data_IF_943771233492
#
_entry.id   IF_943771233492
#
_cell.length_a   1.000
_cell.length_b   1.000
_cell.length_c   1.000
_cell.angle_alpha   90.00
_cell.angle_beta   90.00
_cell.angle_gamma   90.00
#
_symmetry.space_group_name_H-M   'P 1'
#
loop_
_entity.id
_entity.type
_entity.pdbx_description
1 polymer ?
#
# COMPACT_ATOMS: atom_id res chain seq x y z
N UNK A 1 -10.90 6.69 13.27
CA UNK A 1 -12.41 6.84 13.19
C UNK A 1 -13.06 7.53 11.61
N UNK A 2 -13.85 7.23 10.77
CA UNK A 2 -14.10 8.60 9.51
C UNK A 2 -15.29 8.63 9.78
N UNK A 3 -15.87 10.12 9.98
CA UNK A 3 -16.85 10.34 10.25
C UNK A 3 -17.09 11.49 8.76
N UNK A 4 -18.17 11.56 8.17
CA UNK A 4 -18.83 12.20 7.49
C UNK A 4 -19.67 13.34 7.90
N UNK A 5 -19.50 14.20 6.94
CA UNK A 5 -20.77 15.62 7.13
C UNK A 5 -22.29 15.67 6.46
N UNK A 6 -22.68 15.23 7.17
CA UNK A 6 -24.46 15.45 6.56
C UNK A 6 -24.87 16.21 5.71
N UNK A 7 -23.95 17.55 5.73
CA UNK A 7 -24.17 18.65 4.70
C UNK A 7 -23.69 18.59 3.44
N UNK A 8 -22.50 18.75 3.39
CA UNK A 8 -21.17 18.27 2.34
C UNK A 8 -20.74 17.30 1.80
N UNK A 9 -21.05 15.99 2.42
CA UNK A 9 -20.83 15.08 2.35
C UNK A 9 -19.07 14.46 2.40
N UNK A 10 -18.18 15.14 2.76
CA UNK A 10 -16.93 15.56 3.04
C UNK A 10 -16.49 14.23 4.66
N UNK A 11 -15.67 13.79 3.96
CA UNK A 11 -14.81 12.81 4.84
C UNK A 11 -13.76 13.39 5.60
N UNK A 12 -13.64 12.87 7.23
CA UNK A 12 -12.56 13.93 7.94
C UNK A 12 -12.08 12.37 8.39
N UNK A 13 -10.87 12.22 8.38
CA UNK A 13 -10.12 10.86 9.45
C UNK A 13 -9.96 11.70 10.83
N UNK A 14 -10.68 10.98 11.85
CA UNK A 14 -10.27 11.72 13.15
C UNK A 14 -9.54 10.06 13.78
N UNK A 15 -8.69 10.81 14.53
CA UNK A 15 -8.17 10.03 15.89
C UNK A 15 -8.59 9.80 16.54
N UNK A 16 -8.24 8.01 16.96
CA UNK A 16 -9.11 7.42 17.86
C UNK A 16 -8.57 7.71 19.31
N UNK A 17 -7.47 8.42 19.45
CA UNK A 17 -7.08 9.05 20.93
C UNK A 17 -8.06 10.45 21.38
N UNK A 18 -9.19 10.37 20.81
CA UNK A 18 -9.82 11.46 21.64
C UNK A 18 -11.13 10.91 22.28
N UNK A 19 -11.12 9.61 22.40
CA UNK A 19 -11.85 8.44 23.26
C UNK A 19 -12.01 9.40 24.75
N UNK A 20 -11.25 10.17 25.28
CA UNK A 20 -11.33 10.77 26.57
C UNK A 20 -11.77 11.68 26.88
N UNK A 21 -12.05 12.40 25.61
CA UNK A 21 -12.65 14.11 25.95
C UNK A 21 -14.72 13.89 25.03
N UNK A 22 -15.13 13.82 25.85
CA UNK A 22 -16.99 13.77 25.33
C UNK A 22 -16.77 15.35 24.36
N UNK A 23 -16.40 15.01 23.30
CA UNK A 23 -16.99 16.12 22.12
C UNK A 23 -18.19 15.55 21.74
N UNK A 24 -19.17 16.02 22.42
CA UNK A 24 -20.45 16.05 21.48
C UNK A 24 -20.70 16.81 20.59
N UNK A 25 -20.00 17.64 20.17
CA UNK A 25 -20.20 18.63 18.58
C UNK A 25 -19.16 18.54 18.01
N UNK A 26 -19.27 18.11 16.64
CA UNK A 26 -18.13 18.33 15.19
C UNK A 26 -18.51 19.41 14.68
N UNK A 27 -17.95 20.24 14.17
CA UNK A 27 -17.68 21.36 13.18
C UNK A 27 -17.03 21.12 11.76
N UNK A 28 -17.74 20.70 10.88
CA UNK A 28 -17.12 20.84 9.57
C UNK A 28 -16.34 21.88 9.09
N UNK A 29 -15.32 21.80 8.70
CA UNK A 29 -14.10 22.58 8.13
C UNK A 29 -14.66 23.32 6.83
N UNK A 30 -15.84 22.86 6.23
CA UNK A 30 -15.68 23.51 4.29
C UNK A 30 -17.55 23.76 4.94
N UNK A 31 -18.09 23.37 5.20
CA UNK A 31 -19.80 23.89 5.60
C UNK A 31 -19.78 24.93 6.66
N UNK A 32 -18.97 24.51 7.40
CA UNK A 32 -18.72 24.92 8.76
C UNK A 32 -20.32 24.41 9.71
N UNK A 33 -20.92 23.24 9.37
CA UNK A 33 -22.59 22.69 10.10
C UNK A 33 -21.58 21.84 11.05
N UNK A 34 -22.83 21.97 12.21
CA UNK A 34 -21.91 21.27 14.11
C UNK A 34 -23.39 20.61 13.71
N UNK A 35 -22.96 19.56 13.84
CA UNK A 35 -23.60 17.90 14.60
C UNK A 35 -23.25 17.45 15.66
N UNK A 36 -24.16 17.00 16.33
CA UNK A 36 -23.93 15.84 17.55
C UNK A 36 -23.44 14.57 17.06
N UNK A 37 -22.73 13.78 17.20
CA UNK A 37 -22.90 12.30 17.31
C UNK A 37 -22.87 11.79 18.49
N UNK A 38 -24.17 10.95 18.80
CA UNK A 38 -23.61 9.82 20.24
C UNK A 38 -23.24 8.86 19.52
N UNK A 39 -22.21 8.97 20.06
CA UNK A 39 -21.02 7.56 20.41
C UNK A 39 -22.07 6.42 21.30
N UNK A 40 -23.06 5.53 20.08
CA UNK A 40 -23.61 4.46 20.69
C UNK A 40 -22.54 3.62 21.10
N UNK A 41 -21.59 3.30 21.92
CA UNK A 41 -20.56 2.20 22.26
C UNK A 41 -21.45 0.91 22.45
N UNK A 42 -21.50 0.73 21.18
CA UNK A 42 -21.75 -0.81 20.37
C UNK A 42 -20.40 -1.28 21.05
N UNK A 43 -20.45 -2.01 21.88
CA UNK A 43 -19.70 -3.12 23.00
C UNK A 43 -19.32 -4.33 21.48
N UNK A 44 -18.50 -4.45 20.98
CA UNK A 44 -17.80 -5.38 19.96
C UNK A 44 -17.31 -5.85 20.46
N UNK A 45 -18.50 -6.98 21.13
CA UNK A 45 -18.31 -8.17 21.46
C UNK A 45 -16.83 -8.79 20.45
N UNK A 46 -15.94 -8.97 21.07
CA UNK A 46 -14.56 -10.10 19.56
C UNK A 46 -14.90 -11.70 20.20
N UNK A 47 -16.51 -11.54 18.71
CA UNK A 47 -16.32 -12.79 18.10
C UNK A 47 -15.59 -12.46 16.74
N UNK A 48 -14.92 -13.33 16.68
CA UNK A 48 -13.67 -14.12 15.72
C UNK A 48 -14.63 -14.07 14.09
N UNK A 49 -14.96 -12.62 14.18
CA UNK A 49 -15.92 -12.60 12.64
C UNK A 49 -14.81 -12.68 11.23
N UNK A 50 -14.73 -14.16 11.19
CA UNK A 50 -14.09 -13.99 9.48
C UNK A 50 -14.54 -13.38 8.72
N UNK A 51 -14.16 -12.05 8.34
CA UNK A 51 -14.76 -10.87 7.43
C UNK A 51 -13.77 -10.76 6.84
N UNK A 52 -13.25 -11.48 5.94
CA UNK A 52 -11.67 -11.12 5.20
C UNK A 52 -12.61 -11.98 3.51
N UNK A 53 -14.16 -10.95 3.48
CA UNK A 53 -14.15 -11.48 2.19
C UNK A 53 -14.21 -10.28 0.87
N UNK A 54 -12.67 -9.92 0.54
CA UNK A 54 -12.66 -9.02 0.24
C UNK A 54 -11.58 -9.06 -0.52
N UNK A 55 -11.69 -9.27 -1.93
CA UNK A 55 -10.44 -9.05 -2.99
C UNK A 55 -8.94 -9.93 -3.09
N UNK A 56 -8.66 -10.61 -1.82
CA UNK A 56 -7.66 -11.05 -2.22
C UNK A 56 -7.30 -12.14 -3.07
N UNK A 57 -8.25 -12.91 -3.87
CA UNK A 57 -8.49 -13.20 -5.34
C UNK A 57 -7.55 -12.35 -6.31
N UNK A 58 -8.08 -11.16 -6.13
CA UNK A 58 -7.67 -10.34 -7.00
C UNK A 58 -5.99 -10.19 -7.43
N UNK A 59 -5.76 -9.81 -5.87
CA UNK A 59 -4.03 -9.39 -5.44
C UNK A 59 -3.65 -10.70 -5.95
N UNK A 60 -3.75 -12.05 -5.77
CA UNK A 60 -3.21 -13.16 -5.94
C UNK A 60 -2.57 -12.95 -7.44
N UNK A 61 -4.00 -13.07 -8.21
CA UNK A 61 -3.99 -13.30 -9.44
C UNK A 61 -3.27 -11.86 -10.48
N UNK A 62 -2.93 -11.07 -9.89
CA UNK A 62 -2.16 -9.32 -10.64
C UNK A 62 -0.69 -10.12 -10.15
N UNK A 63 -0.49 -10.54 -8.63
CA UNK A 63 1.00 -10.83 -8.46
C UNK A 63 1.57 -12.10 -9.38
N UNK A 64 0.85 -12.67 -9.54
CA UNK A 64 0.92 -14.32 -10.61
C UNK A 64 1.31 -13.80 -12.16
N UNK A 65 0.62 -12.64 -12.57
CA UNK A 65 0.17 -12.33 -13.93
C UNK A 65 1.99 -11.45 -13.86
N UNK A 66 2.28 -10.74 -13.07
CA UNK A 66 3.36 -10.08 -12.97
C UNK A 66 4.53 -11.07 -12.85
N UNK A 67 4.50 -11.88 -12.31
CA UNK A 67 5.49 -13.23 -12.03
C UNK A 67 6.11 -13.45 -13.69
N UNK A 68 4.63 -14.23 -14.03
CA UNK A 68 4.30 -14.77 -15.85
C UNK A 68 5.29 -13.54 -16.53
N UNK A 69 4.81 -12.65 -16.40
CA UNK A 69 5.64 -11.30 -17.84
C UNK A 69 6.95 -11.47 -17.07
N UNK A 70 7.63 -11.37 -15.99
CA UNK A 70 8.52 -11.52 -16.08
C UNK A 70 9.33 -12.97 -16.41
N UNK A 71 8.91 -14.10 -16.61
CA UNK A 71 9.49 -15.09 -17.28
C UNK A 71 9.41 -15.11 -18.16
N UNK A 72 8.59 -14.57 -19.19
CA UNK A 72 8.60 -14.22 -20.27
C UNK A 72 9.34 -13.35 -20.98
N UNK A 73 9.77 -12.15 -20.14
CA UNK A 73 10.63 -11.50 -20.62
C UNK A 73 12.34 -11.93 -20.30
N UNK A 74 12.29 -12.28 -19.35
CA UNK A 74 13.36 -13.00 -19.54
C UNK A 74 13.88 -14.09 -20.71
N UNK A 75 12.92 -15.28 -20.69
CA UNK A 75 13.08 -16.03 -22.60
C UNK A 75 13.29 -15.11 -23.63
N UNK A 76 12.80 -13.73 -23.66
CA UNK A 76 12.34 -13.11 -24.86
C UNK A 76 13.47 -12.70 -25.14
N UNK A 77 14.26 -12.18 -23.53
CA UNK A 77 15.80 -11.27 -23.95
C UNK A 77 16.68 -12.18 -23.55
N UNK A 78 16.60 -13.63 -23.29
CA UNK A 78 17.51 -14.55 -23.34
C UNK A 78 18.94 -14.30 -23.68
N UNK A 79 18.88 -13.97 -25.14
CA UNK A 79 20.18 -13.79 -25.99
C UNK A 79 20.86 -12.51 -25.62
N UNK A 80 20.35 -11.60 -25.48
CA UNK A 80 20.76 -10.08 -25.23
C UNK A 80 21.04 -10.48 -23.46
N UNK A 81 20.75 -10.77 -22.37
CA UNK A 81 21.10 -11.04 -21.14
C UNK A 81 22.11 -12.00 -21.38
N UNK A 82 22.53 -12.82 -22.15
CA UNK A 82 23.70 -13.55 -22.22
C UNK A 82 24.83 -12.62 -22.51
N UNK A 83 24.61 -11.25 -23.78
CA UNK A 83 25.57 -10.82 -23.74
C UNK A 83 26.44 -9.92 -23.10
N UNK A 84 25.00 -9.46 -22.14
CA UNK A 84 25.33 -8.07 -21.06
C UNK A 84 26.01 -8.80 -20.15
N UNK A 85 25.81 -10.30 -19.75
CA UNK A 85 26.61 -10.92 -18.70
C UNK A 85 28.33 -10.92 -19.35
N UNK A 86 28.49 -11.05 -20.71
CA UNK A 86 29.82 -11.00 -20.89
C UNK A 86 30.44 -9.53 -20.92
N UNK A 87 29.71 -8.17 -21.49
CA UNK A 87 29.91 -7.16 -21.62
C UNK A 87 30.69 -6.54 -19.86
N UNK A 88 29.86 -7.28 -18.57
CA UNK A 88 29.76 -7.09 -17.09
C UNK A 88 31.21 -7.64 -16.97
N UNK A 89 31.86 -8.98 -17.30
CA UNK A 89 32.71 -9.94 -17.45
C UNK A 89 34.32 -8.84 -17.10
N UNK A 90 33.49 -8.75 -18.80
CA UNK A 90 34.98 -7.70 -19.52
C UNK A 90 35.24 -6.57 -19.04
N UNK A 91 34.05 -5.42 -18.24
CA UNK A 91 34.36 -4.30 -18.29
C UNK A 91 34.98 -4.22 -16.66
N UNK A 92 34.28 -5.42 -15.71
CA UNK A 92 35.07 -6.22 -14.53
C UNK A 92 36.81 -6.52 -14.65
N UNK A 93 36.98 -6.98 -15.59
CA UNK A 93 38.07 -7.59 -15.99
C UNK A 93 38.88 -6.20 -16.00
N UNK A 94 38.47 -5.35 -16.97
CA UNK A 94 38.93 -4.12 -17.05
C UNK A 94 39.59 -2.82 -15.89
N UNK A 95 38.45 -2.90 -15.10
CA UNK A 95 38.87 -2.96 -13.71
C UNK A 95 40.13 -3.46 -12.86
N UNK A 96 40.27 -4.39 -13.25
CA UNK A 96 40.92 -5.93 -12.39
C UNK A 96 42.33 -4.98 -12.70
N UNK A 97 42.64 -5.15 -14.38
CA UNK A 97 44.04 -4.90 -14.92
C UNK A 97 44.16 -3.49 -14.40
N UNK A 98 43.54 -2.27 -14.44
CA UNK A 98 44.14 -1.28 -13.59
C UNK A 98 44.30 -1.09 -12.29
N UNK A 99 44.35 -2.04 -11.28
CA UNK A 99 44.61 -2.15 -10.48
C UNK A 99 46.14 -2.53 -10.53
N UNK A 100 47.20 -1.54 -9.92
CA UNK A 100 48.63 -1.77 -10.51
C UNK A 100 48.82 -2.79 -9.25
N UNK A 101 49.32 -4.29 -9.58
CA UNK A 101 49.75 -5.51 -8.70
C UNK A 101 50.87 -4.57 -7.97
N UNK A 102 50.60 -4.89 -6.72
CA UNK A 102 52.29 -4.40 -6.07
C UNK A 102 53.52 -5.25 -6.03
#
# INVERSE_FOLDING_TARGET
MIIECPKCKSTFKVAQNIETKNFSNFKCSICEHVWKIKLTQQESNLGLKNKTGGNFSYVIILNLVIFLMGIIALVLFKDKLIYSNIFWTEFYEFFLNLIPIK
#
